data_IF_612458723704
#
_entry.id   IF_612458723704
#
_cell.length_a   1.000
_cell.length_b   1.000
_cell.length_c   1.000
_cell.angle_alpha   90.00
_cell.angle_beta   90.00
_cell.angle_gamma   90.00
#
_symmetry.space_group_name_H-M   'P 1'
#
loop_
_entity.id
_entity.type
_entity.pdbx_description
1 polymer ?
#
# COMPACT_ATOMS: atom_id res chain seq x y z
N UNK A 1 -8.04 9.10 10.79
CA UNK A 1 -8.40 10.12 10.59
C UNK A 1 -7.40 11.25 10.64
N UNK A 2 -6.55 11.61 12.37
CA UNK A 2 -6.13 11.48 12.96
C UNK A 2 -4.79 12.66 12.40
N UNK A 3 -4.40 12.28 11.62
CA UNK A 3 -3.25 12.41 10.64
C UNK A 3 -3.47 13.40 9.70
N UNK A 4 -4.55 13.35 9.58
CA UNK A 4 -5.07 14.46 8.47
C UNK A 4 -6.00 15.61 9.10
N UNK A 5 -6.14 15.83 9.76
CA UNK A 5 -6.90 16.76 11.20
C UNK A 5 -5.57 17.97 11.57
N UNK A 6 -4.38 17.40 12.36
CA UNK A 6 -3.44 17.97 12.50
C UNK A 6 -2.09 17.75 12.00
N UNK A 7 -1.00 17.81 10.88
CA UNK A 7 -0.24 17.56 10.45
C UNK A 7 0.89 17.14 11.35
N UNK A 8 1.10 18.30 12.38
CA UNK A 8 2.07 18.02 13.30
C UNK A 8 2.22 16.84 14.08
N UNK A 9 0.48 16.44 14.60
CA UNK A 9 0.28 15.27 15.29
C UNK A 9 0.96 14.28 14.49
N UNK A 10 0.93 14.03 12.97
CA UNK A 10 1.24 13.24 12.56
C UNK A 10 2.69 13.13 12.24
N UNK A 11 3.05 14.16 11.92
CA UNK A 11 5.05 13.83 12.29
C UNK A 11 5.32 13.42 13.56
N UNK A 12 4.98 13.76 14.66
CA UNK A 12 5.21 13.46 15.88
C UNK A 12 4.95 12.38 16.29
N UNK A 13 4.02 11.38 15.73
CA UNK A 13 3.76 10.44 15.94
C UNK A 13 4.57 9.36 14.99
N UNK A 14 5.68 9.90 14.01
CA UNK A 14 6.63 9.47 13.16
C UNK A 14 8.10 9.74 13.72
N UNK A 15 8.42 11.11 14.84
CA UNK A 15 9.38 11.27 15.80
C UNK A 15 9.52 10.47 16.76
N UNK A 16 7.95 10.16 17.72
CA UNK A 16 8.47 9.51 18.93
C UNK A 16 7.83 8.16 19.40
N UNK A 17 7.36 7.59 18.23
CA UNK A 17 6.05 6.66 18.63
C UNK A 17 6.67 5.80 17.74
N UNK A 18 6.71 5.59 16.59
CA UNK A 18 7.10 5.46 14.94
C UNK A 18 8.76 4.92 14.67
N UNK A 19 8.98 5.64 15.16
CA UNK A 19 10.72 5.84 15.28
C UNK A 19 11.41 5.23 14.15
N UNK A 20 10.83 5.12 12.62
CA UNK A 20 10.95 4.66 11.74
C UNK A 20 12.81 5.22 11.35
N UNK A 21 13.99 3.69 10.76
CA UNK A 21 15.09 4.37 10.80
C UNK A 21 15.47 4.45 9.65
N UNK A 22 15.00 4.30 8.59
CA UNK A 22 14.91 4.44 7.51
C UNK A 22 14.97 5.71 6.59
N UNK A 23 13.99 6.43 7.09
CA UNK A 23 13.95 8.18 6.70
C UNK A 23 13.42 9.24 7.51
N UNK A 24 13.64 10.54 7.01
CA UNK A 24 13.23 11.33 8.18
C UNK A 24 11.75 11.18 8.72
N UNK A 25 11.52 11.56 9.81
CA UNK A 25 9.55 11.50 10.15
C UNK A 25 8.71 12.43 9.34
N UNK A 26 8.97 13.54 9.15
CA UNK A 26 8.36 14.33 8.15
C UNK A 26 8.25 13.33 6.84
N UNK A 27 9.17 13.36 5.91
CA UNK A 27 9.05 12.33 4.59
C UNK A 27 8.34 10.97 4.87
N UNK A 28 8.36 10.30 6.30
CA UNK A 28 7.74 8.82 7.04
C UNK A 28 6.19 9.84 6.64
N UNK A 29 5.84 10.83 7.14
CA UNK A 29 4.10 11.06 7.43
C UNK A 29 4.06 11.09 6.53
N UNK A 30 4.90 12.10 5.02
CA UNK A 30 3.97 12.24 3.99
C UNK A 30 3.80 11.02 2.74
N UNK A 31 4.31 10.02 2.94
CA UNK A 31 4.59 8.36 2.61
C UNK A 31 3.42 8.09 2.93
N UNK A 32 3.57 8.02 4.39
CA UNK A 32 2.48 6.70 5.01
C UNK A 32 0.86 7.30 4.60
N UNK A 33 0.72 8.62 5.09
CA UNK A 33 -0.47 9.47 4.39
C UNK A 33 -0.62 9.40 3.23
N UNK A 34 0.23 9.24 2.18
CA UNK A 34 -0.27 9.22 0.52
C UNK A 34 -0.54 7.80 0.47
N UNK A 35 0.53 6.84 0.73
CA UNK A 35 -0.04 5.45 0.68
C UNK A 35 -1.65 5.07 1.04
N UNK A 36 -1.62 5.76 2.47
CA UNK A 36 -2.46 5.61 3.07
C UNK A 36 -4.56 6.08 2.58
N UNK A 37 -4.08 7.20 1.24
CA UNK A 37 -5.02 7.36 1.32
C UNK A 37 -4.90 6.94 -0.79
N UNK A 38 -3.86 6.70 -1.42
CA UNK A 38 -4.20 6.21 -2.74
C UNK A 38 -4.13 5.09 -2.87
N UNK A 39 -3.42 4.32 -2.18
CA UNK A 39 -3.19 3.21 -2.15
C UNK A 39 -4.98 2.25 -2.40
N UNK A 40 -5.99 2.43 -1.30
CA UNK A 40 -7.11 1.34 -1.26
C UNK A 40 -7.57 1.85 -3.08
N UNK A 41 -8.04 2.89 -2.99
CA UNK A 41 -8.77 3.80 -4.48
C UNK A 41 -7.91 3.09 -5.40
N UNK A 42 -6.59 2.80 -5.67
CA UNK A 42 -6.21 2.41 -6.65
C UNK A 42 -6.33 0.87 -6.80
N UNK A 43 -6.77 0.25 -5.61
CA UNK A 43 -6.61 -1.46 -5.59
C UNK A 43 -8.48 -1.65 -5.88
N UNK A 44 -9.03 -1.19 -5.29
CA UNK A 44 -10.57 -0.95 -5.38
C UNK A 44 -10.79 -0.46 -7.20
N UNK A 45 -10.37 0.38 -7.65
CA UNK A 45 -10.38 0.60 -9.06
C UNK A 45 -9.96 -0.55 -9.46
N UNK A 46 -8.60 -1.57 -9.15
CA UNK A 46 -7.99 -1.95 -9.82
C UNK A 46 -6.86 -1.59 -10.94
N UNK A 47 -7.02 -0.38 -10.33
CA UNK A 47 -5.63 0.12 -11.55
C UNK A 47 -4.53 -0.23 -10.65
N UNK A 48 -2.74 -0.40 -11.73
CA UNK A 48 -1.74 -0.73 -11.22
C UNK A 48 -1.94 -1.58 -10.28
N UNK A 49 -2.73 -3.06 -9.88
CA UNK A 49 -2.91 -3.74 -8.64
C UNK A 49 -1.42 -4.72 -7.96
N UNK A 50 -0.75 -4.67 -9.33
CA UNK A 50 1.00 -5.14 -8.70
C UNK A 50 1.42 -4.64 -8.27
N UNK A 51 1.93 -2.97 -8.79
CA UNK A 51 2.95 -2.15 -7.76
C UNK A 51 2.41 -1.77 -6.77
N UNK A 52 1.39 -1.65 -6.15
CA UNK A 52 0.08 -1.19 -5.35
C UNK A 52 0.25 -1.87 -4.53
N UNK A 53 0.19 -3.42 -4.51
CA UNK A 53 0.28 -4.48 -3.75
C UNK A 53 1.79 -4.64 -3.55
N UNK A 54 2.88 -4.38 -3.98
CA UNK A 54 4.38 -4.32 -4.14
C UNK A 54 4.76 -3.36 -3.08
N UNK A 55 4.12 -2.21 -2.76
CA UNK A 55 3.95 -0.95 -2.10
C UNK A 55 3.60 -1.10 -0.71
N UNK A 56 2.39 -1.33 -1.25
CA UNK A 56 1.22 -2.03 0.76
C UNK A 56 2.11 -3.28 1.32
N UNK A 57 2.97 -3.86 0.78
CA UNK A 57 4.23 -5.16 1.26
C UNK A 57 5.43 -4.77 1.54
N UNK A 58 5.90 -3.64 0.96
CA UNK A 58 7.19 -3.30 1.55
C UNK A 58 6.55 -2.19 2.92
N UNK A 59 5.70 -1.39 2.80
CA UNK A 59 4.68 -0.38 3.94
C UNK A 59 5.01 -1.95 4.93
N UNK A 60 3.94 -2.90 4.92
CA UNK A 60 3.89 -4.00 5.80
C UNK A 60 5.01 -4.58 6.54
N UNK A 61 6.22 -4.31 5.93
CA UNK A 61 7.05 -4.85 5.90
C UNK A 61 8.20 -4.43 7.31
N UNK A 62 7.84 -2.83 6.46
CA UNK A 62 8.73 -1.82 7.67
C UNK A 62 7.59 -1.42 8.97
N UNK A 63 6.51 -1.49 8.96
CA UNK A 63 5.80 -1.99 10.39
C UNK A 63 6.15 -2.61 10.83
N UNK A 64 6.10 -3.99 10.70
CA UNK A 64 6.52 -5.39 10.94
C UNK A 64 8.31 -5.00 11.87
N UNK A 65 8.97 -4.89 11.09
CA UNK A 65 10.83 -4.79 11.51
C UNK A 65 10.76 -3.63 12.55
N UNK A 66 9.65 -2.30 12.19
CA UNK A 66 10.18 -1.22 13.40
C UNK A 66 9.36 -0.36 13.96
N UNK A 67 7.96 -0.94 13.48
CA UNK A 67 7.17 0.03 14.26
C UNK A 67 5.92 -1.02 15.52
N UNK A 68 5.54 -2.14 14.48
CA UNK A 68 4.65 -2.81 15.57
C UNK A 68 5.26 -4.24 15.63
N UNK A 69 6.15 -5.23 15.99
CA UNK A 69 6.95 -6.51 15.69
C UNK A 69 5.87 -7.41 16.27
N UNK A 70 5.20 -6.96 17.82
CA UNK A 70 4.03 -7.80 18.05
C UNK A 70 2.85 -8.10 17.06
N UNK A 71 2.43 -7.71 16.48
CA UNK A 71 1.51 -7.46 15.86
C UNK A 71 1.77 -8.57 14.30
N UNK A 72 2.04 -9.54 14.32
CA UNK A 72 2.64 -10.26 13.72
C UNK A 72 1.64 -11.06 12.85
N UNK A 73 0.88 -11.84 13.45
CA UNK A 73 -0.41 -12.17 12.68
C UNK A 73 -0.97 -11.42 12.00
N UNK A 74 -1.14 -10.30 12.37
CA UNK A 74 -2.16 -9.45 11.23
C UNK A 74 -1.45 -8.74 10.23
N UNK A 75 -0.04 -8.86 10.95
CA UNK A 75 1.13 -8.36 9.02
C UNK A 75 1.33 -9.59 8.44
N UNK A 76 1.20 -10.80 8.71
CA UNK A 76 1.32 -12.04 7.89
C UNK A 76 -0.24 -12.24 7.40
N UNK A 77 -1.38 -12.06 8.24
CA UNK A 77 -2.57 -11.93 7.54
C UNK A 77 -2.78 -10.85 6.06
N UNK A 78 -1.98 -9.75 6.22
CA UNK A 78 -2.32 -8.78 4.96
C UNK A 78 -1.10 -9.27 3.86
N UNK A 79 0.19 -9.62 4.63
CA UNK A 79 0.97 -10.25 3.45
C UNK A 79 0.08 -11.19 2.50
N UNK A 80 -0.32 -12.29 3.28
CA UNK A 80 -0.58 -13.42 2.69
C UNK A 80 -2.03 -12.60 1.23
N UNK A 81 -2.91 -11.74 1.70
CA UNK A 81 -3.68 -11.74 0.51
C UNK A 81 -3.04 -10.52 -0.25
N UNK A 82 -2.20 -9.83 0.08
CA UNK A 82 -1.01 -8.74 -1.12
C UNK A 82 -0.74 -9.78 -1.99
N UNK A 83 0.04 -10.70 -1.07
CA UNK A 83 0.88 -12.25 -2.11
C UNK A 83 -0.29 -12.67 -3.27
N UNK A 84 -1.32 -12.80 -2.60
CA UNK A 84 -2.15 -13.41 -3.85
C UNK A 84 -2.65 -12.35 -5.06
N UNK A 85 -2.88 -10.71 -4.63
CA UNK A 85 -2.92 -9.75 -5.42
C UNK A 85 -1.77 -9.78 -6.80
N UNK A 86 -0.43 -10.24 -5.43
CA UNK A 86 0.55 -9.91 -6.64
C UNK A 86 0.31 -11.30 -7.74
N UNK A 87 0.71 -12.46 -7.54
CA UNK A 87 0.24 -13.41 -8.22
C UNK A 87 -1.00 -13.54 -9.32
N UNK A 88 -2.23 -13.40 -8.85
CA UNK A 88 -3.02 -13.09 -9.53
C UNK A 88 -3.78 -12.01 -9.62
N UNK A 89 -3.51 -11.04 -9.49
CA UNK A 89 -3.73 -9.54 -10.20
C UNK A 89 -5.24 -9.43 -9.96
N UNK A 90 -6.01 -8.22 -10.35
CA UNK A 90 -7.46 -7.59 -9.61
C UNK A 90 -8.05 -8.35 -10.75
N UNK A 91 -7.79 -9.60 -12.11
CA UNK A 91 -8.86 -10.40 -12.74
C UNK A 91 -9.19 -9.55 -13.72
N UNK A 92 -10.27 -10.31 -14.45
CA UNK A 92 -10.83 -9.71 -15.44
C UNK A 92 -12.04 -8.45 -15.54
N UNK A 93 -12.00 -7.71 -14.06
CA UNK A 93 -12.94 -6.65 -13.82
C UNK A 93 -12.39 -5.57 -13.86
N UNK A 94 -10.80 -5.72 -13.54
CA UNK A 94 -9.91 -4.71 -13.46
C UNK A 94 -9.35 -3.63 -14.65
N UNK A 95 -9.56 -2.57 -13.96
CA UNK A 95 -9.66 -1.35 -15.11
C UNK A 95 -7.91 -1.35 -15.96
N UNK A 96 -7.26 -2.54 -14.87
CA UNK A 96 -5.89 -2.82 -15.84
C UNK A 96 -6.02 -3.90 -16.95
N UNK A 97 -7.32 -4.81 -16.63
CA UNK A 97 -7.49 -5.74 -18.09
C UNK A 97 -8.34 -5.30 -18.93
N UNK A 98 -8.82 -3.79 -18.88
CA UNK A 98 -9.70 -3.34 -19.51
C UNK A 98 -8.83 -2.56 -20.70
N UNK A 99 -7.66 -1.49 -20.39
CA UNK A 99 -6.40 -0.76 -20.63
C UNK A 99 -5.88 -1.80 -21.44
N UNK A 100 -5.37 -2.92 -20.94
CA UNK A 100 -4.69 -4.14 -21.70
C UNK A 100 -5.12 -4.73 -22.69
N UNK A 101 -6.84 -5.02 -22.59
CA UNK A 101 -7.48 -5.11 -23.46
C UNK A 101 -7.72 -4.37 -25.12
N UNK A 102 -7.80 -3.23 -24.70
CA UNK A 102 -8.19 -1.98 -25.58
C UNK A 102 -6.51 -1.68 -26.20
N UNK A 103 -5.20 -1.82 -25.55
CA UNK A 103 -4.30 -1.07 -26.00
C UNK A 103 -3.30 -2.07 -26.77
N UNK A 104 -3.74 -3.66 -26.59
CA UNK A 104 -3.09 -4.69 -26.98
C UNK A 104 -4.11 -5.45 -28.13
N UNK A 105 -4.84 -4.60 -28.41
CA UNK A 105 -6.08 -5.48 -29.38
C UNK A 105 -5.66 -7.08 -29.78
N UNK A 106 -6.33 -7.54 -28.70
CA UNK A 106 -6.80 -9.04 -28.43
C UNK A 106 -8.01 -8.83 -29.16
N UNK A 107 -8.09 -9.26 -30.30
CA UNK A 107 -9.16 -9.24 -31.48
C UNK A 107 -9.55 -11.43 -30.46
N UNK A 108 -10.26 -11.29 -29.49
CA UNK A 108 -10.83 -12.61 -29.51
C UNK A 108 -10.73 -13.77 -31.07
N UNK A 109 -10.05 -13.98 -31.30
CA UNK A 109 -10.00 -15.30 -32.25
C UNK A 109 -10.85 -16.47 -31.16
#
# INVERSE_FOLDING_TARGET
MTKLANWETAVELFRQEYRVPLVPPELAAYLSVSIELVAPVLLVLGLATRPVALILLGMTTVIEIFVYPQAWPTHLQWAAMLLVLLARSAGRFSIDWLIRRRVMGLSDR
#
